data_IF_528092261083
#
_entry.id   IF_528092261083
#
_cell.length_a   1.000
_cell.length_b   1.000
_cell.length_c   1.000
_cell.angle_alpha   90.00
_cell.angle_beta   90.00
_cell.angle_gamma   90.00
#
_symmetry.space_group_name_H-M   'P 1'
#
loop_
_entity.id
_entity.type
_entity.pdbx_description
1 polymer ?
#
# COMPACT_ATOMS: atom_id res chain seq x y z
N UNK A 1 -8.47 11.06 45.10
CA UNK A 1 -9.71 10.20 44.45
C UNK A 1 -9.36 11.10 43.28
N UNK A 2 -8.35 10.54 42.40
CA UNK A 2 -8.39 9.73 41.23
C UNK A 2 -9.20 10.43 40.38
N UNK A 3 -9.28 10.29 38.96
CA UNK A 3 -7.99 10.21 38.08
C UNK A 3 -7.58 11.34 37.01
N UNK A 4 -6.70 11.69 36.33
CA UNK A 4 -6.49 12.10 35.18
C UNK A 4 -6.48 11.24 33.77
N UNK A 5 -7.44 11.58 33.35
CA UNK A 5 -7.59 10.58 31.31
C UNK A 5 -6.31 10.32 31.41
N UNK A 6 -5.54 9.37 31.83
CA UNK A 6 -4.23 8.59 30.79
C UNK A 6 -4.78 8.92 28.86
N UNK A 7 -3.56 8.92 28.25
CA UNK A 7 -3.82 9.52 26.94
C UNK A 7 -4.61 7.88 26.24
N UNK A 8 -5.50 7.91 25.39
CA UNK A 8 -6.32 6.94 25.03
C UNK A 8 -5.28 6.40 23.68
N UNK A 9 -4.79 4.89 24.59
CA UNK A 9 -3.74 4.38 23.66
C UNK A 9 -4.78 3.97 22.54
N UNK A 10 -4.25 5.35 21.66
CA UNK A 10 -4.91 5.02 19.80
C UNK A 10 -3.96 4.22 19.58
N UNK A 11 -4.52 3.12 19.24
CA UNK A 11 -4.56 2.00 18.54
C UNK A 11 -4.93 2.27 17.24
N UNK A 12 -4.22 3.24 16.42
CA UNK A 12 -4.39 3.43 15.10
C UNK A 12 -4.64 2.51 14.69
N UNK A 13 -6.23 2.47 13.73
CA UNK A 13 -6.60 1.73 13.21
C UNK A 13 -5.84 1.27 11.70
N UNK A 14 -5.37 -0.44 11.55
CA UNK A 14 -3.83 -0.11 10.72
C UNK A 14 -4.73 -0.19 10.05
N UNK A 15 -3.91 1.04 8.86
CA UNK A 15 -4.60 1.39 7.23
C UNK A 15 -4.86 -0.18 6.94
N UNK A 16 -5.79 -0.43 5.87
CA UNK A 16 -6.08 -1.64 5.21
C UNK A 16 -5.25 -2.24 4.34
N UNK A 17 -4.20 -1.66 3.99
CA UNK A 17 -3.11 -1.75 2.66
C UNK A 17 -2.19 -2.14 3.77
N UNK A 18 -1.82 -1.83 5.30
CA UNK A 18 -1.30 -2.02 5.87
C UNK A 18 -1.31 -3.18 6.66
N UNK A 19 -2.83 -3.73 6.90
CA UNK A 19 -2.84 -4.52 7.12
C UNK A 19 -2.67 -6.19 6.81
N UNK A 20 -3.14 -5.85 5.23
CA UNK A 20 -2.88 -6.62 4.05
C UNK A 20 -1.68 -6.63 3.49
N UNK A 21 -0.63 -5.73 3.98
CA UNK A 21 0.78 -5.82 3.32
C UNK A 21 1.26 -6.84 2.89
N UNK A 22 1.55 -8.14 3.35
CA UNK A 22 2.06 -9.38 3.60
C UNK A 22 1.06 -10.05 1.78
N UNK A 23 -0.51 -10.09 2.12
CA UNK A 23 -1.24 -10.51 0.96
C UNK A 23 -1.34 -10.23 -0.45
N UNK A 24 -0.98 -8.28 -0.46
CA UNK A 24 -0.49 -7.62 -1.04
C UNK A 24 0.84 -7.84 -1.62
N UNK A 25 1.64 -8.43 -1.14
CA UNK A 25 3.20 -8.69 -1.69
C UNK A 25 3.08 -10.01 -2.65
N UNK A 26 2.42 -10.99 -1.61
CA UNK A 26 2.56 -11.72 -2.21
C UNK A 26 1.27 -12.25 -4.05
N UNK A 27 0.55 -11.71 -3.52
CA UNK A 27 -0.91 -11.85 -4.67
C UNK A 27 -1.02 -10.70 -5.36
N UNK A 28 -0.25 -9.63 -5.63
CA UNK A 28 -0.67 -8.49 -6.54
C UNK A 28 0.16 -8.99 -7.94
N UNK A 29 -0.54 -9.17 -9.32
CA UNK A 29 -0.20 -9.36 -10.36
C UNK A 29 0.11 -8.61 -11.23
N UNK A 30 -0.73 -7.48 -11.13
CA UNK A 30 -0.02 -6.16 -12.01
C UNK A 30 0.46 -5.30 -11.73
N UNK A 31 1.48 -5.37 -11.35
CA UNK A 31 2.11 -4.46 -10.81
C UNK A 31 2.96 -3.15 -11.94
N UNK A 32 2.85 -3.55 -12.87
CA UNK A 32 3.55 -2.54 -13.78
C UNK A 32 2.08 -1.82 -14.10
N UNK A 33 1.30 -1.51 -14.18
CA UNK A 33 -0.16 -0.76 -14.51
C UNK A 33 -0.39 -0.29 -13.12
N UNK A 34 0.16 -0.78 -11.62
CA UNK A 34 -0.51 -0.09 -10.42
C UNK A 34 1.03 0.98 -10.73
N UNK A 35 1.77 0.82 -10.63
CA UNK A 35 3.40 1.51 -11.27
C UNK A 35 3.07 2.56 -11.84
N UNK A 36 2.57 2.43 -12.75
CA UNK A 36 2.56 3.91 -14.18
C UNK A 36 1.27 4.55 -13.27
N UNK A 37 0.46 4.16 -12.93
CA UNK A 37 -1.10 4.92 -12.09
C UNK A 37 -0.45 5.46 -10.58
N UNK A 38 0.24 4.94 -10.46
CA UNK A 38 0.78 6.01 -9.48
C UNK A 38 1.99 6.96 -9.41
N UNK A 39 2.53 6.58 -10.45
CA UNK A 39 3.48 7.88 -10.94
C UNK A 39 2.51 8.90 -11.73
N UNK A 40 1.40 8.44 -12.16
CA UNK A 40 0.80 9.74 -12.62
C UNK A 40 -0.03 10.12 -12.09
N UNK A 41 -0.42 9.32 -11.21
CA UNK A 41 -1.38 10.49 -9.58
C UNK A 41 -0.09 10.86 -8.77
N UNK A 42 1.55 11.05 -8.96
CA UNK A 42 2.62 12.06 -8.35
C UNK A 42 2.80 10.93 -6.76
N UNK A 43 2.32 9.77 -6.59
CA UNK A 43 2.44 9.45 -5.22
C UNK A 43 3.60 8.44 -4.81
N UNK A 44 4.16 8.21 -6.70
CA UNK A 44 5.90 7.90 -6.25
C UNK A 44 6.36 8.97 -7.57
N UNK A 45 7.61 9.12 -7.06
CA UNK A 45 8.61 9.95 -8.00
C UNK A 45 9.26 8.71 -9.49
N UNK A 46 9.64 9.46 -9.88
CA UNK A 46 10.24 8.53 -11.32
C UNK A 46 11.51 7.86 -10.96
N UNK A 47 12.36 8.20 -10.55
CA UNK A 47 13.09 7.14 -9.83
C UNK A 47 12.87 6.21 -8.65
N UNK A 48 12.14 6.60 -7.69
CA UNK A 48 11.32 5.45 -7.47
C UNK A 48 10.24 4.27 -8.20
N UNK A 49 10.07 4.63 -9.52
CA UNK A 49 9.70 3.96 -10.49
C UNK A 49 10.12 3.12 -10.76
N UNK A 50 11.46 3.92 -11.46
CA UNK A 50 12.55 2.81 -12.04
C UNK A 50 13.31 2.10 -10.57
N UNK A 51 13.27 2.53 -10.11
CA UNK A 51 14.09 1.31 -9.02
C UNK A 51 13.16 0.01 -8.54
N UNK A 52 11.61 0.85 -8.53
CA UNK A 52 10.89 -0.42 -8.18
C UNK A 52 10.98 -1.59 -9.20
N UNK A 53 10.87 -0.44 -10.31
CA UNK A 53 10.22 -1.57 -11.82
C UNK A 53 11.47 -2.64 -11.87
N UNK A 54 12.99 -1.99 -11.91
CA UNK A 54 13.92 -3.19 -11.97
C UNK A 54 14.41 -4.45 -11.44
N UNK A 55 13.34 -4.64 -10.52
CA UNK A 55 12.89 -6.01 -9.91
C UNK A 55 12.94 -6.99 -10.76
N UNK A 56 13.05 -8.31 -10.67
CA UNK A 56 12.74 -9.44 -11.37
C UNK A 56 11.64 -10.03 -11.21
N UNK A 57 10.68 -9.83 -10.40
CA UNK A 57 9.82 -10.66 -9.83
C UNK A 57 8.85 -9.48 -8.66
N UNK A 58 7.50 -9.70 -9.44
CA UNK A 58 6.37 -8.98 -8.38
C UNK A 58 6.19 -8.86 -7.27
N UNK A 59 6.84 -10.00 -6.53
CA UNK A 59 6.99 -10.01 -5.08
C UNK A 59 8.27 -8.99 -4.63
N UNK A 60 9.34 -8.76 -5.04
CA UNK A 60 10.59 -8.02 -5.10
C UNK A 60 9.95 -6.51 -5.16
N UNK A 61 9.26 -5.90 -6.43
CA UNK A 61 8.81 -4.91 -6.70
C UNK A 61 7.69 -4.46 -5.92
N UNK A 62 6.56 -4.98 -5.40
CA UNK A 62 5.68 -5.23 -3.98
C UNK A 62 6.46 -4.56 -3.12
N UNK A 63 7.30 -5.56 -2.63
CA UNK A 63 8.25 -5.13 -1.23
C UNK A 63 8.68 -3.59 -1.27
N UNK A 64 9.49 -3.56 -1.94
CA UNK A 64 10.33 -2.24 -2.12
C UNK A 64 9.18 -1.10 -2.31
N UNK A 65 8.10 -1.14 -3.03
CA UNK A 65 7.39 0.00 -3.41
C UNK A 65 7.29 0.20 -1.71
N UNK A 66 6.09 -1.20 -0.77
CA UNK A 66 6.48 -0.53 0.22
C UNK A 66 7.22 -0.31 0.94
N UNK A 67 8.12 -0.77 1.57
CA UNK A 67 9.52 -0.41 1.81
C UNK A 67 9.92 0.61 1.72
N UNK A 68 9.74 1.57 0.35
CA UNK A 68 9.96 2.73 0.36
C UNK A 68 8.90 4.00 0.09
N UNK A 69 8.16 4.13 -1.16
CA UNK A 69 6.94 5.46 -1.68
C UNK A 69 6.25 4.83 -0.66
N UNK A 70 5.65 3.68 -0.49
CA UNK A 70 4.02 3.52 0.19
C UNK A 70 4.58 3.89 1.87
N UNK A 71 5.45 4.27 2.21
CA UNK A 71 5.91 4.23 3.48
C UNK A 71 5.67 5.70 3.76
N UNK A 72 6.49 6.41 2.71
CA UNK A 72 6.38 7.74 2.86
C UNK A 72 4.93 8.83 2.57
N UNK A 73 4.48 8.17 1.72
CA UNK A 73 3.29 8.57 1.17
C UNK A 73 1.77 8.96 2.04
N UNK A 74 1.82 8.35 3.37
CA UNK A 74 0.76 8.62 4.04
C UNK A 74 -0.51 8.18 3.56
N UNK A 75 -1.36 8.23 5.19
CA UNK A 75 -2.58 7.90 4.78
C UNK A 75 -3.18 7.76 3.51
N UNK A 76 -3.09 9.04 2.85
CA UNK A 76 -3.99 9.71 1.37
C UNK A 76 -3.22 8.89 0.23
N UNK A 77 -2.07 8.45 0.46
CA UNK A 77 -1.20 7.86 -0.65
C UNK A 77 -1.68 6.22 -0.78
N UNK A 78 -2.08 5.70 0.31
CA UNK A 78 -2.28 4.20 0.65
C UNK A 78 -4.15 4.18 0.32
N UNK A 79 -4.49 5.16 0.13
CA UNK A 79 -5.85 5.54 -0.42
C UNK A 79 -5.91 5.07 -1.44
N UNK A 80 -5.49 6.13 -2.10
CA UNK A 80 -5.07 5.97 -3.88
C UNK A 80 -4.56 4.64 -4.48
N UNK A 81 -3.52 4.29 -3.45
CA UNK A 81 -2.82 2.76 -3.97
C UNK A 81 -4.00 1.68 -3.65
N UNK A 82 -5.06 1.73 -2.66
CA UNK A 82 -6.26 0.78 -2.60
C UNK A 82 -7.05 0.90 -3.78
N UNK A 83 -7.43 2.36 -4.18
CA UNK A 83 -8.32 2.90 -4.99
C UNK A 83 -7.85 2.27 -6.54
N UNK A 84 -6.35 1.71 -7.07
CA UNK A 84 -6.23 1.73 -8.20
C UNK A 84 -5.95 0.26 -8.21
N UNK A 85 -6.12 -0.59 -7.12
CA UNK A 85 -5.81 -1.70 -6.70
C UNK A 85 -7.34 -2.68 -6.85
N UNK A 86 -8.33 -1.70 -6.28
CA UNK A 86 -9.53 -1.97 -6.37
C UNK A 86 -9.99 -1.89 -7.95
N UNK A 87 -9.61 -1.61 -8.78
CA UNK A 87 -9.82 -1.37 -10.66
C UNK A 87 -8.79 -2.27 -10.92
N UNK A 88 -7.79 -2.86 -10.73
CA UNK A 88 -7.09 -3.76 -11.22
C UNK A 88 -7.47 -4.78 -10.74
N UNK A 89 -7.33 -5.36 -9.55
CA UNK A 89 -7.31 -6.17 -9.11
C UNK A 89 -8.89 -6.20 -8.01
N UNK A 90 -10.05 -6.58 -8.48
CA UNK A 90 -11.52 -6.30 -7.90
C UNK A 90 -11.61 -7.24 -6.68
N UNK A 91 -10.92 -8.69 -7.79
CA UNK A 91 -11.47 -9.41 -6.72
C UNK A 91 -10.15 -10.08 -5.63
N UNK A 92 -9.12 -9.61 -6.04
CA UNK A 92 -8.01 -9.94 -4.91
C UNK A 92 -8.36 -8.87 -3.67
N UNK A 93 -8.73 -7.48 -4.10
CA UNK A 93 -9.58 -6.34 -2.71
C UNK A 93 -10.86 -7.11 -2.11
N UNK A 94 -11.57 -7.47 -2.74
CA UNK A 94 -12.92 -8.30 -2.48
C UNK A 94 -12.74 -9.27 -1.42
N UNK A 95 -11.69 -10.26 -1.93
CA UNK A 95 -11.39 -11.26 -0.94
C UNK A 95 -10.38 -11.05 0.56
N UNK A 96 -9.85 -10.19 -0.11
CA UNK A 96 -9.15 -9.42 1.59
C UNK A 96 -9.84 -8.29 2.40
N UNK A 97 -11.29 -8.08 1.49
CA UNK A 97 -12.25 -7.35 2.83
C UNK A 97 -13.44 -8.02 3.32
N UNK A 98 -13.06 -9.82 2.73
CA UNK A 98 -13.59 -10.52 3.46
C UNK A 98 -13.11 -11.14 4.49
N UNK A 99 -11.64 -11.15 4.78
CA UNK A 99 -11.38 -11.71 5.89
C UNK A 99 -11.50 -11.18 7.37
#
# INVERSE_FOLDING_TARGET
MSGAPGPKNMIKDKHFVDHHRTALIDRVSQVEPLLDRLLDKGIITQNAYSEVRANRTNQKKMRELFDGPLKACGPKGKDIFLDILMDLEPFLISHLKGE
#
